data_IF_847027172673
#
_entry.id   IF_847027172673
#
_cell.length_a   1.000
_cell.length_b   1.000
_cell.length_c   1.000
_cell.angle_alpha   90.00
_cell.angle_beta   90.00
_cell.angle_gamma   90.00
#
_symmetry.space_group_name_H-M   'P 1'
#
loop_
_entity.id
_entity.type
_entity.pdbx_description
1 polymer ?
#
# COMPACT_ATOMS: atom_id res chain seq x y z
N UNK A 1 15.75 -15.58 -26.38
CA UNK A 1 14.00 -15.25 -27.07
C UNK A 1 13.76 -13.87 -26.74
N UNK A 2 13.54 -12.55 -27.93
CA UNK A 2 13.36 -11.78 -28.03
C UNK A 2 12.01 -11.41 -27.24
N UNK A 3 11.21 -11.43 -26.17
CA UNK A 3 10.28 -10.37 -26.10
C UNK A 3 10.05 -9.24 -26.78
N UNK A 4 9.08 -9.49 -27.62
CA UNK A 4 8.32 -8.09 -28.54
C UNK A 4 7.77 -7.87 -27.79
N UNK A 5 7.60 -6.27 -27.78
CA UNK A 5 6.57 -5.24 -27.44
C UNK A 5 5.46 -5.43 -27.91
N UNK A 6 4.58 -5.92 -27.47
CA UNK A 6 2.78 -6.05 -28.10
C UNK A 6 2.66 -4.61 -28.25
N UNK A 7 2.84 -4.47 -29.56
CA UNK A 7 2.40 -2.62 -30.55
C UNK A 7 1.44 -2.79 -31.34
N UNK A 8 0.10 -2.60 -30.95
CA UNK A 8 -1.23 -2.77 -31.53
C UNK A 8 -0.81 -1.42 -32.74
N UNK A 9 -0.53 -2.18 -34.13
CA UNK A 9 -0.44 -0.90 -34.87
C UNK A 9 -2.32 -1.28 -35.52
N UNK A 10 -2.07 -0.23 -35.87
CA UNK A 10 -3.54 0.21 -36.57
C UNK A 10 -3.41 -0.08 -38.06
N UNK A 11 -4.10 -0.17 -38.69
CA UNK A 11 -4.25 -0.61 -40.31
C UNK A 11 -2.87 0.03 -41.55
N UNK A 12 -2.61 1.15 -40.78
CA UNK A 12 -2.06 2.08 -41.31
C UNK A 12 -0.09 2.17 -41.05
N UNK A 13 -0.01 1.73 -39.96
CA UNK A 13 1.42 1.21 -39.89
C UNK A 13 1.74 2.18 -38.97
N UNK A 14 1.10 3.10 -38.25
CA UNK A 14 1.30 4.22 -37.05
C UNK A 14 1.47 3.88 -36.24
N UNK A 15 2.37 3.82 -35.12
CA UNK A 15 2.29 3.67 -34.06
C UNK A 15 1.37 4.36 -33.25
N UNK A 16 0.30 3.63 -32.27
CA UNK A 16 -0.59 4.52 -31.83
C UNK A 16 0.14 4.78 -30.23
N UNK A 17 -0.23 6.24 -30.01
CA UNK A 17 0.54 6.75 -29.45
C UNK A 17 -1.24 6.59 -28.15
N UNK A 18 -0.54 6.55 -27.06
CA UNK A 18 -1.56 5.91 -26.13
C UNK A 18 -1.74 7.00 -25.79
N UNK A 19 -3.97 7.89 -25.87
CA UNK A 19 -4.19 8.71 -25.53
C UNK A 19 -3.81 8.89 -23.81
N UNK A 20 -3.35 10.64 -23.61
CA UNK A 20 -2.86 11.24 -23.01
C UNK A 20 -4.29 11.18 -21.63
N UNK A 21 -3.33 10.59 -20.66
CA UNK A 21 -4.34 11.20 -19.51
C UNK A 21 -4.39 12.22 -18.28
N UNK A 22 -5.42 12.80 -19.02
CA UNK A 22 -5.49 14.37 -18.01
C UNK A 22 -5.96 14.00 -16.75
N UNK A 23 -5.27 14.93 -16.13
CA UNK A 23 -5.48 15.36 -14.33
C UNK A 23 -6.56 16.14 -14.17
N UNK A 24 -7.70 16.34 -13.93
CA UNK A 24 -8.15 17.78 -14.19
C UNK A 24 -8.30 18.22 -12.76
N UNK A 25 -8.10 19.34 -12.18
CA UNK A 25 -8.49 19.93 -11.22
C UNK A 25 -9.34 21.43 -11.08
N UNK A 26 -10.30 21.80 -10.88
CA UNK A 26 -10.89 22.90 -11.18
C UNK A 26 -10.25 24.42 -10.93
N UNK A 27 -10.37 24.96 -11.97
CA UNK A 27 -9.15 26.42 -11.51
C UNK A 27 -7.87 25.84 -11.81
N UNK A 28 -7.01 25.28 -12.66
CA UNK A 28 -5.97 24.69 -12.44
C UNK A 28 -5.73 24.54 -14.35
N UNK A 29 -4.38 24.89 -14.80
CA UNK A 29 -4.44 24.56 -15.87
C UNK A 29 -3.14 23.66 -15.60
N UNK A 30 -3.04 22.15 -16.60
CA UNK A 30 -2.28 21.63 -16.84
C UNK A 30 -0.91 22.04 -17.21
N UNK A 31 0.26 21.78 -16.32
CA UNK A 31 1.60 22.62 -16.34
C UNK A 31 2.44 21.65 -16.79
N UNK A 32 2.05 20.57 -16.38
CA UNK A 32 3.14 19.39 -16.26
C UNK A 32 2.51 18.33 -17.14
N UNK A 33 3.92 18.15 -18.15
CA UNK A 33 3.74 16.46 -18.60
C UNK A 33 4.81 15.40 -18.43
N UNK A 34 4.16 14.52 -17.68
CA UNK A 34 4.43 12.89 -17.33
C UNK A 34 4.86 12.42 -18.33
N UNK A 35 5.35 11.24 -19.17
CA UNK A 35 5.77 10.53 -19.47
C UNK A 35 6.39 9.63 -18.89
N UNK A 36 5.85 8.14 -18.54
CA UNK A 36 6.08 6.78 -17.89
C UNK A 36 5.99 5.89 -18.80
N UNK A 37 6.84 5.39 -19.49
CA UNK A 37 7.14 4.14 -20.37
C UNK A 37 6.08 4.27 -21.20
N UNK A 38 6.15 5.45 -22.28
CA UNK A 38 5.04 5.78 -23.44
C UNK A 38 3.74 6.06 -22.95
N UNK A 39 3.67 6.00 -21.60
CA UNK A 39 2.06 6.12 -21.28
C UNK A 39 2.25 7.81 -20.87
N UNK A 40 1.48 8.83 -21.44
CA UNK A 40 1.38 10.60 -21.04
C UNK A 40 0.54 10.51 -19.84
N UNK A 41 1.25 11.81 -19.32
CA UNK A 41 0.30 11.97 -18.24
C UNK A 41 -0.27 13.88 -18.56
N UNK A 42 -1.14 14.43 -17.64
CA UNK A 42 -0.94 15.82 -17.80
C UNK A 42 -1.69 16.28 -16.11
N UNK A 43 -0.43 17.01 -15.61
CA UNK A 43 -0.98 17.01 -14.42
C UNK A 43 -0.32 18.77 -13.71
N UNK A 44 -0.56 19.01 -12.69
CA UNK A 44 -0.51 20.45 -12.47
C UNK A 44 0.78 20.67 -11.52
N UNK A 45 1.71 20.97 -11.23
CA UNK A 45 3.18 21.40 -10.32
C UNK A 45 2.48 21.86 -9.35
N UNK A 46 1.41 22.33 -8.77
CA UNK A 46 0.83 22.94 -7.09
C UNK A 46 0.75 21.77 -6.79
N UNK A 47 0.04 20.70 -7.37
CA UNK A 47 -0.62 19.30 -7.14
C UNK A 47 0.42 18.52 -6.63
N UNK A 48 1.24 18.67 -7.52
CA UNK A 48 2.80 17.23 -7.33
C UNK A 48 3.73 18.05 -6.51
N UNK A 49 3.69 19.15 -6.28
CA UNK A 49 4.76 19.93 -5.14
C UNK A 49 4.16 19.80 -3.86
N UNK A 50 2.84 19.62 -3.91
CA UNK A 50 2.14 19.66 -2.37
C UNK A 50 2.19 17.97 -1.46
N UNK A 51 2.32 17.21 -2.61
CA UNK A 51 2.22 15.66 -2.33
C UNK A 51 3.50 15.22 -2.43
N UNK A 52 4.35 15.45 -2.77
CA UNK A 52 5.69 14.71 -3.18
C UNK A 52 7.06 15.70 -3.36
N UNK A 53 8.19 15.19 -1.68
CA UNK A 53 9.24 15.67 -1.72
C UNK A 53 9.81 16.03 -2.78
N UNK A 54 10.09 15.20 -3.71
CA UNK A 54 10.72 14.91 -4.62
C UNK A 54 10.22 15.65 -5.66
N UNK A 55 9.10 15.92 -5.96
CA UNK A 55 8.84 16.45 -7.11
C UNK A 55 8.59 18.24 -7.00
N UNK A 56 8.62 18.42 -5.47
CA UNK A 56 8.64 19.73 -5.21
C UNK A 56 10.01 20.34 -5.23
N UNK A 57 11.17 19.46 -4.21
CA UNK A 57 12.56 19.68 -4.95
C UNK A 57 13.36 19.64 -6.76
N UNK A 58 12.51 19.27 -7.12
CA UNK A 58 12.59 18.75 -8.71
C UNK A 58 12.58 20.02 -9.52
N UNK A 59 10.84 20.44 -8.98
CA UNK A 59 10.69 21.51 -10.08
C UNK A 59 10.92 22.75 -9.42
N UNK A 60 11.57 22.81 -8.38
CA UNK A 60 12.21 24.42 -7.94
C UNK A 60 13.50 24.36 -8.45
N UNK A 61 14.00 23.22 -8.51
CA UNK A 61 15.38 23.21 -9.37
C UNK A 61 14.64 23.59 -10.85
N UNK A 62 13.95 23.13 -11.59
CA UNK A 62 13.09 23.08 -12.58
C UNK A 62 13.21 24.70 -12.81
N UNK A 63 12.81 25.92 -12.28
CA UNK A 63 11.96 26.75 -12.36
C UNK A 63 13.44 28.02 -13.43
N UNK A 64 15.01 27.15 -13.16
CA UNK A 64 15.80 28.04 -13.86
C UNK A 64 15.94 27.08 -15.14
N UNK A 65 15.80 25.61 -15.12
CA UNK A 65 16.62 24.84 -15.87
C UNK A 65 16.07 23.92 -16.57
N UNK A 66 14.13 24.25 -16.74
CA UNK A 66 13.57 23.35 -17.22
C UNK A 66 13.38 23.92 -18.69
N UNK A 67 13.14 23.14 -19.67
CA UNK A 67 12.86 23.52 -21.03
C UNK A 67 11.39 23.33 -21.16
N UNK A 68 10.45 24.53 -21.47
CA UNK A 68 8.81 24.51 -21.92
C UNK A 68 8.87 23.21 -22.71
N UNK A 69 7.97 22.67 -23.20
CA UNK A 69 7.29 21.61 -24.13
C UNK A 69 5.52 22.21 -24.50
N UNK A 70 5.68 23.16 -25.40
CA UNK A 70 4.77 23.82 -25.74
C UNK A 70 4.05 24.44 -25.35
N UNK A 71 2.73 24.06 -24.25
CA UNK A 71 2.00 24.86 -23.28
C UNK A 71 2.44 24.42 -22.00
N UNK A 72 3.00 22.75 -21.76
CA UNK A 72 3.77 22.53 -20.52
C UNK A 72 4.65 23.10 -20.02
N UNK A 73 5.14 23.82 -18.44
CA UNK A 73 6.06 24.48 -18.27
C UNK A 73 7.17 23.50 -18.00
N UNK A 74 6.98 22.18 -17.38
CA UNK A 74 7.69 21.28 -17.27
C UNK A 74 7.33 20.13 -17.79
N UNK A 75 8.28 19.09 -18.40
CA UNK A 75 8.17 17.94 -18.90
C UNK A 75 9.26 16.94 -18.17
N UNK A 76 8.81 15.40 -17.99
CA UNK A 76 9.49 14.60 -17.19
C UNK A 76 9.31 13.69 -17.93
N UNK A 77 10.15 12.38 -17.90
CA UNK A 77 10.46 11.05 -18.71
C UNK A 77 10.80 10.25 -17.75
N UNK A 78 10.50 8.82 -17.86
CA UNK A 78 10.76 8.03 -17.07
C UNK A 78 12.62 7.70 -17.89
N UNK A 79 12.92 7.45 -17.00
CA UNK A 79 14.61 6.77 -17.34
C UNK A 79 15.21 5.71 -16.14
N UNK A 80 15.72 4.27 -16.94
CA UNK A 80 16.20 3.94 -16.27
C UNK A 80 17.60 3.30 -16.50
N UNK A 81 18.56 3.07 -15.21
CA UNK A 81 19.62 3.14 -15.03
C UNK A 81 20.01 2.08 -15.22
N UNK A 82 21.39 2.04 -15.51
CA UNK A 82 22.53 0.35 -15.68
C UNK A 82 22.12 -1.00 -14.73
N UNK A 83 21.61 -0.43 -13.32
CA UNK A 83 21.05 -1.22 -12.86
C UNK A 83 19.78 -1.92 -12.42
N UNK A 84 18.64 -1.53 -13.97
CA UNK A 84 17.34 -1.52 -14.17
C UNK A 84 16.39 -1.15 -13.30
N UNK A 85 17.26 0.40 -12.11
CA UNK A 85 16.19 0.94 -11.47
C UNK A 85 15.92 1.60 -12.34
N UNK A 86 14.68 2.56 -12.27
CA UNK A 86 13.88 3.75 -12.85
C UNK A 86 13.44 4.58 -12.06
N UNK A 87 13.61 6.04 -12.25
CA UNK A 87 13.62 6.98 -11.85
C UNK A 87 12.73 8.28 -12.63
N UNK A 88 11.96 9.15 -12.86
CA UNK A 88 11.33 9.72 -13.03
C UNK A 88 12.44 11.11 -12.98
N UNK A 89 12.76 12.03 -14.25
CA UNK A 89 13.59 12.62 -14.37
C UNK A 89 12.61 13.82 -15.59
N UNK A 90 13.55 15.23 -14.84
CA UNK A 90 12.85 16.77 -15.85
C UNK A 90 13.82 16.59 -17.18
N UNK A 91 13.32 17.13 -17.93
CA UNK A 91 14.08 17.08 -19.14
C UNK A 91 14.68 18.46 -18.96
N UNK A 92 16.23 18.82 -19.49
CA UNK A 92 17.27 19.77 -19.48
C UNK A 92 17.11 20.42 -20.59
N UNK A 93 17.68 21.98 -20.68
CA UNK A 93 18.20 22.38 -22.01
C UNK A 93 19.61 22.13 -22.68
N UNK A 94 20.57 20.99 -21.46
CA UNK A 94 21.49 20.30 -21.86
C UNK A 94 21.53 19.26 -22.69
N UNK A 95 20.92 18.48 -22.11
CA UNK A 95 20.31 16.92 -22.84
C UNK A 95 20.59 17.10 -23.84
N UNK A 96 21.40 16.19 -24.72
CA UNK A 96 21.15 16.31 -26.60
C UNK A 96 19.92 15.28 -26.43
N UNK A 97 19.03 16.23 -27.48
CA UNK A 97 17.97 15.49 -27.97
C UNK A 97 17.97 14.50 -28.53
N UNK A 98 18.61 13.44 -28.58
CA UNK A 98 19.10 12.23 -28.83
C UNK A 98 18.32 11.59 -27.81
N UNK A 99 17.25 11.40 -28.09
CA UNK A 99 16.09 10.23 -27.66
C UNK A 99 16.53 9.89 -26.18
N UNK A 100 16.10 10.02 -25.01
CA UNK A 100 16.64 9.08 -24.25
C UNK A 100 14.98 8.09 -24.29
N UNK A 101 15.13 7.22 -25.14
CA UNK A 101 14.95 5.93 -25.32
C UNK A 101 16.12 5.30 -24.65
N UNK A 102 15.72 4.88 -23.70
CA UNK A 102 16.25 4.05 -22.47
C UNK A 102 16.22 2.90 -22.79
N UNK A 103 17.17 2.53 -23.52
CA UNK A 103 17.22 1.12 -24.30
C UNK A 103 17.71 -0.09 -22.63
N UNK A 104 17.52 0.42 -21.66
CA UNK A 104 18.03 -0.57 -20.60
C UNK A 104 16.43 -0.89 -20.41
N UNK A 105 16.63 -2.07 -19.45
CA UNK A 105 15.38 -2.95 -19.15
C UNK A 105 15.59 -2.94 -17.62
N UNK A 106 14.15 -2.53 -17.33
CA UNK A 106 13.72 -2.54 -15.90
C UNK A 106 14.20 -4.37 -15.29
N UNK A 107 15.07 -4.03 -13.57
CA UNK A 107 15.33 -5.22 -13.21
C UNK A 107 14.10 -6.17 -12.95
N UNK A 108 14.32 -7.54 -13.00
CA UNK A 108 13.30 -8.85 -12.91
C UNK A 108 12.88 -8.75 -11.46
N UNK A 109 11.96 -8.86 -10.91
CA UNK A 109 10.22 -9.47 -11.86
C UNK A 109 9.91 -8.05 -12.71
N UNK A 110 10.17 -6.69 -12.28
CA UNK A 110 9.21 -5.59 -13.16
C UNK A 110 9.03 -5.45 -14.23
N UNK A 111 8.01 -4.73 -14.73
CA UNK A 111 7.87 -4.87 -16.05
C UNK A 111 7.09 -2.95 -16.09
N UNK A 112 7.64 -2.88 -17.05
CA UNK A 112 7.37 -1.05 -17.66
C UNK A 112 5.56 -1.12 -17.81
N UNK A 113 4.80 -2.34 -17.37
CA UNK A 113 3.15 -1.92 -17.39
C UNK A 113 2.85 -1.98 -15.85
N UNK A 114 4.02 -2.86 -14.85
CA UNK A 114 3.55 -2.95 -13.77
C UNK A 114 4.12 -1.00 -13.02
N UNK A 115 5.37 -0.90 -13.67
CA UNK A 115 6.30 0.11 -13.02
C UNK A 115 4.94 1.60 -12.81
N UNK A 116 4.16 1.55 -14.21
CA UNK A 116 3.09 2.54 -15.05
C UNK A 116 2.08 2.54 -14.23
N UNK A 117 1.31 1.23 -13.73
CA UNK A 117 0.58 1.26 -12.78
C UNK A 117 0.87 1.52 -11.60
N UNK A 118 1.96 1.14 -10.76
CA UNK A 118 2.30 1.33 -9.89
C UNK A 118 2.56 3.30 -9.46
N UNK A 119 3.00 3.66 -10.37
CA UNK A 119 3.19 5.20 -11.12
C UNK A 119 2.00 5.89 -10.79
N UNK A 120 0.82 5.28 -11.64
CA UNK A 120 -0.83 5.95 -11.68
C UNK A 120 -1.23 5.70 -10.60
N UNK A 121 -1.23 4.82 -9.68
CA UNK A 121 -1.84 5.02 -7.96
C UNK A 121 -1.50 5.88 -7.70
N UNK A 122 0.37 5.98 -7.55
CA UNK A 122 0.71 7.33 -6.49
C UNK A 122 0.03 8.64 -7.08
N UNK A 123 -0.22 8.68 -8.44
CA UNK A 123 -0.50 9.85 -8.74
C UNK A 123 -1.43 10.20 -8.57
N UNK A 124 -2.94 9.19 -8.51
CA UNK A 124 -4.09 8.93 -8.23
C UNK A 124 -3.86 9.54 -7.25
N UNK A 125 -3.55 9.07 -6.21
CA UNK A 125 -3.40 9.20 -4.67
C UNK A 125 -3.01 10.94 -4.48
N UNK A 126 -2.01 11.31 -5.39
CA UNK A 126 -2.36 12.82 -5.36
C UNK A 126 -3.40 13.87 -5.81
N UNK A 127 -4.33 13.36 -6.35
CA UNK A 127 -5.96 14.24 -6.77
C UNK A 127 -6.66 13.46 -5.93
N UNK A 128 -6.59 12.35 -5.18
CA UNK A 128 -7.68 11.74 -4.58
C UNK A 128 -8.44 10.77 -5.72
N UNK A 129 -7.99 10.28 -6.43
CA UNK A 129 -8.71 9.46 -7.97
C UNK A 129 -8.76 7.97 -7.27
N UNK A 130 -9.76 7.42 -7.71
CA UNK A 130 -10.01 6.22 -7.28
C UNK A 130 -8.68 5.25 -8.34
N UNK A 131 -8.31 4.27 -7.29
CA UNK A 131 -7.48 3.25 -7.90
C UNK A 131 -7.68 2.08 -7.20
N UNK A 132 -7.13 1.37 -8.05
CA UNK A 132 -7.40 -0.78 -7.96
C UNK A 132 -5.64 -0.89 -7.01
N UNK A 133 -5.64 -1.50 -6.16
CA UNK A 133 -4.36 -2.39 -5.79
C UNK A 133 -5.04 -4.25 -6.52
N UNK A 134 -4.26 -4.74 -7.27
CA UNK A 134 -4.52 -6.37 -7.93
C UNK A 134 -4.15 -7.24 -6.66
N UNK A 135 -3.51 -7.27 -6.34
CA UNK A 135 -2.83 -8.78 -5.35
C UNK A 135 -1.45 -7.57 -4.76
N UNK A 136 -0.53 -8.91 -3.66
CA UNK A 136 0.51 -7.74 -3.35
C UNK A 136 1.49 -7.57 -3.61
N UNK A 137 1.94 -8.19 -5.27
CA UNK A 137 3.21 -7.40 -6.09
C UNK A 137 3.00 -6.46 -6.28
N UNK A 138 1.58 -6.19 -7.60
CA UNK A 138 1.28 -4.54 -7.67
C UNK A 138 1.04 -3.97 -5.97
N UNK A 139 0.78 -3.93 -4.77
CA UNK A 139 0.98 -2.95 -3.84
C UNK A 139 2.51 -3.04 -3.35
N UNK A 140 3.27 -3.65 -3.39
CA UNK A 140 4.58 -3.47 -3.48
C UNK A 140 5.30 -2.76 -4.45
N UNK A 141 4.86 -2.54 -5.52
CA UNK A 141 5.20 -1.68 -6.64
C UNK A 141 4.71 -0.28 -6.87
N UNK A 142 3.40 -0.30 -6.14
CA UNK A 142 3.03 1.22 -5.87
C UNK A 142 3.77 1.59 -4.67
N UNK A 143 3.73 1.16 -3.88
CA UNK A 143 4.84 1.31 -2.41
C UNK A 143 6.06 2.09 -2.54
N UNK A 144 6.96 1.37 -3.82
CA UNK A 144 8.20 1.65 -4.11
C UNK A 144 8.33 2.69 -5.25
N UNK A 145 7.24 3.22 -5.65
CA UNK A 145 6.80 4.19 -6.64
C UNK A 145 6.59 5.23 -5.44
N UNK A 146 5.39 4.87 -4.25
CA UNK A 146 5.58 6.33 -3.46
C UNK A 146 6.95 6.72 -3.24
N UNK A 147 7.84 5.37 -2.62
CA UNK A 147 8.93 5.74 -1.84
C UNK A 147 10.05 6.84 -3.07
N UNK A 148 10.09 6.39 -4.17
CA UNK A 148 10.98 7.01 -5.05
C UNK A 148 10.27 8.29 -5.29
N UNK A 149 9.33 8.72 -5.12
CA UNK A 149 8.50 9.72 -5.24
C UNK A 149 8.39 10.93 -3.67
N UNK A 150 9.07 9.94 -3.20
CA UNK A 150 8.99 10.17 -1.52
C UNK A 150 7.57 11.35 -1.26
N UNK A 151 6.85 9.99 -1.46
CA UNK A 151 5.18 10.70 -1.07
C UNK A 151 4.22 9.21 -0.83
N UNK A 152 4.88 9.00 0.56
CA UNK A 152 4.31 7.86 1.19
C UNK A 152 3.24 8.58 2.25
N UNK A 153 3.05 9.26 2.44
CA UNK A 153 2.29 9.96 3.48
C UNK A 153 0.88 10.19 2.01
N UNK A 154 1.01 10.69 1.31
CA UNK A 154 -0.01 10.64 0.10
C UNK A 154 -1.00 9.23 -0.07
N UNK A 155 -0.03 8.91 -0.42
CA UNK A 155 -0.55 7.33 -0.58
C UNK A 155 -1.34 6.44 0.17
N UNK A 156 -0.53 6.77 2.03
CA UNK A 156 -1.12 6.53 3.01
C UNK A 156 -2.64 6.52 3.51
N UNK A 157 -2.81 7.97 3.15
CA UNK A 157 -3.82 8.51 3.35
C UNK A 157 -5.16 8.52 2.36
N UNK A 158 -4.64 7.38 1.32
CA UNK A 158 -6.05 7.34 0.51
C UNK A 158 -6.09 5.52 0.46
N UNK A 159 -5.34 5.28 1.37
CA UNK A 159 -5.14 3.42 1.32
C UNK A 159 -6.70 2.89 1.82
N UNK A 160 -6.94 3.58 2.65
CA UNK A 160 -8.47 3.08 3.16
C UNK A 160 -9.53 2.62 2.12
N UNK A 161 -9.69 4.07 0.96
CA UNK A 161 -10.07 4.49 -0.15
C UNK A 161 -9.94 3.30 -1.18
N UNK A 162 -9.22 2.62 -1.49
CA UNK A 162 -8.02 1.82 -2.15
C UNK A 162 -8.57 0.63 -2.40
N UNK A 163 -8.38 0.22 -0.81
CA UNK A 163 -8.86 -1.37 -0.05
C UNK A 163 -10.07 -1.55 -0.04
N UNK A 164 -10.75 -1.02 -0.20
CA UNK A 164 -12.58 -0.71 -0.50
C UNK A 164 -12.92 -1.16 -2.23
N UNK A 165 -12.11 -0.72 -2.72
CA UNK A 165 -12.30 -1.05 -4.37
C UNK A 165 -11.40 -2.67 -4.94
N UNK A 166 -10.72 -2.79 -3.81
CA UNK A 166 -9.61 -3.81 -4.06
C UNK A 166 -10.18 -5.48 -3.66
N UNK A 167 -11.42 -5.85 -3.14
CA UNK A 167 -11.32 -7.06 -2.45
C UNK A 167 -10.17 -7.93 -2.46
N UNK A 168 -9.96 -8.50 -3.83
CA UNK A 168 -9.47 -9.08 -4.22
C UNK A 168 -7.56 -8.98 -3.97
N UNK A 169 -7.43 -8.06 -3.06
CA UNK A 169 -6.30 -7.87 -2.78
C UNK A 169 -6.36 -8.22 -0.85
N UNK A 170 -7.67 -7.45 -0.21
CA UNK A 170 -7.73 -7.60 0.90
C UNK A 170 -7.92 -8.84 1.66
N UNK A 171 -8.99 -9.81 0.76
CA UNK A 171 -9.13 -11.30 1.12
C UNK A 171 -8.00 -12.03 0.92
N UNK A 172 -6.68 -11.83 0.84
CA UNK A 172 -5.01 -12.36 0.30
C UNK A 172 -4.73 -11.88 1.61
N UNK A 173 -4.74 -11.00 2.21
CA UNK A 173 -4.65 -10.01 3.49
C UNK A 173 -3.30 -11.08 4.59
N UNK A 174 -4.20 -12.01 4.64
CA UNK A 174 -3.96 -12.94 5.75
C UNK A 174 -2.53 -14.02 4.90
N UNK A 175 -2.49 -14.36 3.73
CA UNK A 175 -1.38 -14.65 3.20
C UNK A 175 -0.25 -14.39 2.90
N UNK A 176 0.22 -13.16 2.98
CA UNK A 176 1.09 -12.03 3.14
C UNK A 176 1.36 -11.20 4.20
N UNK A 177 0.66 -11.22 5.47
CA UNK A 177 0.73 -10.39 6.63
C UNK A 177 1.87 -10.35 7.07
N UNK A 178 3.06 -11.36 7.81
CA UNK A 178 3.90 -10.94 7.87
C UNK A 178 5.03 -9.83 7.21
N UNK A 179 4.87 -10.30 5.85
CA UNK A 179 5.65 -9.20 5.16
C UNK A 179 4.51 -7.61 5.01
N UNK A 180 3.32 -7.89 4.75
CA UNK A 180 2.64 -6.48 4.74
C UNK A 180 2.75 -5.94 5.96
N UNK A 181 3.21 -6.10 6.91
CA UNK A 181 3.03 -5.79 8.65
C UNK A 181 4.26 -4.52 8.73
N UNK A 182 5.47 -4.69 7.64
CA UNK A 182 6.57 -4.03 7.75
C UNK A 182 6.20 -2.96 7.02
N UNK A 183 5.50 -3.35 5.57
CA UNK A 183 5.03 -2.21 4.57
C UNK A 183 4.16 -1.33 5.73
N UNK A 184 3.26 -1.21 6.16
CA UNK A 184 2.35 -1.07 7.03
C UNK A 184 2.92 0.03 7.57
N UNK A 185 3.79 -0.29 8.85
CA UNK A 185 4.80 0.56 9.35
C UNK A 185 4.87 0.99 8.55
N UNK A 186 6.33 1.23 7.53
CA UNK A 186 6.83 1.94 6.93
C UNK A 186 5.76 3.29 5.89
N UNK A 187 4.23 2.70 5.96
CA UNK A 187 3.72 3.67 5.28
C UNK A 187 2.92 4.55 6.57
N UNK A 188 3.45 3.65 7.46
CA UNK A 188 2.43 4.76 8.91
C UNK A 188 1.17 4.54 9.04
N UNK A 189 0.53 3.33 8.26
CA UNK A 189 -0.97 3.14 8.00
C UNK A 189 -1.35 2.14 9.02
N UNK A 190 -2.35 2.77 10.40
CA UNK A 190 -2.30 1.78 11.25
C UNK A 190 -3.52 0.65 11.14
N UNK A 191 -4.27 0.66 10.18
CA UNK A 191 -5.86 0.30 10.43
C UNK A 191 -4.82 -1.40 9.39
N UNK A 192 -4.46 -1.52 8.08
CA UNK A 192 -3.32 -2.09 7.50
C UNK A 192 -2.31 -2.97 8.58
N UNK A 193 -1.87 -2.42 9.32
CA UNK A 193 -1.00 -2.84 10.80
C UNK A 193 -1.45 -3.47 11.46
N UNK A 194 -2.43 -2.91 12.13
CA UNK A 194 -3.73 -3.75 12.99
C UNK A 194 -4.02 -4.70 12.18
N UNK A 195 -4.90 -5.25 11.08
CA UNK A 195 -4.99 -6.18 10.39
C UNK A 195 -3.97 -7.11 10.25
N UNK A 196 -2.82 -6.90 10.21
CA UNK A 196 -2.16 -7.81 9.97
C UNK A 196 -1.62 -8.02 11.03
N UNK A 197 -0.96 -7.97 12.03
CA UNK A 197 -1.00 -8.31 13.52
C UNK A 197 -1.77 -8.96 14.00
N UNK A 198 -3.17 -8.83 13.46
CA UNK A 198 -4.30 -9.77 14.06
C UNK A 198 -4.31 -10.93 13.30
N UNK A 199 -4.03 -10.91 12.08
CA UNK A 199 -3.47 -12.49 11.54
C UNK A 199 -2.07 -13.34 11.57
N UNK A 200 -1.28 -12.44 11.92
CA UNK A 200 0.07 -12.91 12.50
C UNK A 200 -0.12 -13.69 14.28
N UNK A 201 -0.78 -12.91 15.09
CA UNK A 201 -1.23 -13.56 16.25
C UNK A 201 -1.90 -14.54 15.81
N UNK A 202 -3.47 -14.60 15.32
CA UNK A 202 -4.43 -15.60 15.52
C UNK A 202 -3.33 -16.98 14.88
N UNK A 203 -2.14 -16.82 14.00
CA UNK A 203 -1.80 -17.95 13.05
C UNK A 203 -0.50 -18.41 14.46
N UNK A 204 -0.08 -17.65 15.18
CA UNK A 204 0.42 -18.12 16.55
C UNK A 204 0.32 -18.76 17.38
N UNK A 205 -0.91 -18.88 17.31
CA UNK A 205 -2.43 -19.61 18.27
C UNK A 205 -3.09 -20.63 17.80
N UNK A 206 -3.00 -20.81 16.53
CA UNK A 206 -3.31 -22.03 15.78
C UNK A 206 -2.62 -23.35 16.19
N UNK A 207 -3.04 -24.24 16.56
CA UNK A 207 -2.29 -25.45 16.38
C UNK A 207 -1.89 -26.06 15.06
N UNK A 208 -1.97 -25.40 13.76
CA UNK A 208 -1.61 -26.37 12.62
C UNK A 208 0.15 -25.82 12.64
N UNK A 209 0.28 -24.85 13.08
CA UNK A 209 1.49 -23.68 12.96
C UNK A 209 2.53 -23.58 14.03
N UNK A 210 3.56 -25.39 13.84
CA UNK A 210 4.54 -25.20 15.06
C UNK A 210 5.90 -24.09 13.98
N UNK A 211 5.11 -22.67 13.78
CA UNK A 211 6.55 -21.77 13.48
C UNK A 211 7.10 -21.82 14.15
N UNK A 212 8.15 -21.24 14.69
CA UNK A 212 8.93 -20.44 15.62
C UNK A 212 9.06 -18.81 15.60
N UNK A 213 7.50 -18.88 15.74
CA UNK A 213 7.34 -17.20 16.06
C UNK A 213 8.33 -16.25 16.81
N UNK A 214 9.20 -16.65 17.65
CA UNK A 214 9.86 -16.21 18.46
C UNK A 214 10.78 -15.81 18.09
N UNK A 215 11.26 -15.70 16.72
CA UNK A 215 12.44 -15.49 15.63
C UNK A 215 11.65 -14.56 14.35
N UNK A 216 10.48 -14.86 14.15
CA UNK A 216 10.13 -14.10 13.26
C UNK A 216 9.93 -12.12 12.85
N UNK A 217 10.22 -11.39 13.75
CA UNK A 217 10.39 -10.38 13.98
C UNK A 217 11.46 -9.89 14.69
N UNK A 218 12.52 -10.81 14.66
CA UNK A 218 13.74 -10.34 15.39
C UNK A 218 14.87 -8.77 14.93
N UNK A 219 14.03 -9.12 13.55
CA UNK A 219 14.65 -7.65 12.70
C UNK A 219 14.27 -6.21 13.11
N UNK A 220 12.78 -6.55 13.72
CA UNK A 220 12.21 -5.09 14.23
C UNK A 220 11.46 -4.79 15.11
N UNK A 221 12.15 -4.99 16.37
CA UNK A 221 12.43 -5.06 17.95
C UNK A 221 10.63 -3.80 18.39
N UNK A 222 9.76 -3.08 17.21
CA UNK A 222 8.87 -2.48 17.51
C UNK A 222 7.51 -3.41 16.98
N UNK A 223 8.01 -3.65 15.93
CA UNK A 223 6.64 -5.03 15.64
C UNK A 223 6.40 -6.38 16.73
N UNK A 224 8.13 -6.81 16.94
CA UNK A 224 7.77 -8.16 18.00
C UNK A 224 7.31 -7.37 19.46
N UNK A 225 7.57 -6.27 19.92
CA UNK A 225 7.12 -6.01 20.81
C UNK A 225 5.38 -5.31 20.82
N UNK A 226 5.24 -4.70 19.84
CA UNK A 226 3.40 -5.10 19.47
C UNK A 226 2.78 -6.65 19.04
N UNK A 227 3.82 -7.43 18.89
CA UNK A 227 3.22 -8.77 18.68
C UNK A 227 3.21 -9.48 19.43
N UNK A 228 4.21 -9.48 20.46
CA UNK A 228 4.05 -10.24 22.27
C UNK A 228 3.23 -9.51 22.90
N UNK A 229 2.83 -8.61 22.92
CA UNK A 229 1.72 -7.75 23.59
C UNK A 229 0.52 -8.33 23.53
N UNK A 230 0.02 -7.99 21.83
CA UNK A 230 -0.98 -8.63 20.97
C UNK A 230 -1.07 -10.39 21.80
N UNK A 231 -0.35 -10.96 21.86
CA UNK A 231 -0.30 -12.41 22.08
C UNK A 231 -0.61 -12.51 23.24
N UNK A 232 0.29 -11.60 24.52
CA UNK A 232 -0.18 -12.00 25.79
C UNK A 232 -1.58 -11.44 26.17
N UNK A 233 -2.48 -10.77 25.34
CA UNK A 233 -3.61 -9.55 25.67
C UNK A 233 -4.65 -10.99 24.88
N UNK A 234 -4.16 -11.53 23.92
CA UNK A 234 -5.25 -13.23 23.98
C UNK A 234 -5.13 -14.11 24.92
N UNK A 235 -3.72 -14.42 25.48
CA UNK A 235 -4.07 -15.21 26.03
C UNK A 235 -4.94 -15.02 27.49
N UNK A 236 -4.62 -13.24 27.90
CA UNK A 236 -4.90 -13.07 29.07
C UNK A 236 -6.82 -13.31 29.11
N UNK A 237 -7.20 -13.10 27.63
CA UNK A 237 -8.44 -12.79 27.70
C UNK A 237 -9.35 -14.34 27.35
N UNK A 238 -8.39 -15.42 26.93
CA UNK A 238 -8.48 -16.77 27.04
C UNK A 238 -8.93 -17.41 28.12
N UNK A 239 -7.11 -17.32 29.00
CA UNK A 239 -7.91 -17.55 30.33
C UNK A 239 -8.94 -16.67 31.10
N UNK A 240 -9.15 -15.93 30.98
CA UNK A 240 -10.50 -14.97 32.07
C UNK A 240 -11.75 -15.87 31.32
N UNK A 241 -11.63 -16.22 29.98
CA UNK A 241 -13.01 -17.26 29.58
C UNK A 241 -13.24 -18.44 30.19
N UNK A 242 -11.81 -18.99 30.23
CA UNK A 242 -11.89 -20.35 30.79
C UNK A 242 -11.93 -20.33 32.30
N UNK A 243 -11.71 -19.42 32.93
CA UNK A 243 -11.88 -19.17 34.48
C UNK A 243 -13.65 -18.59 35.20
N UNK A 244 -14.17 -17.75 34.06
CA UNK A 244 -15.27 -17.56 33.79
C UNK A 244 -16.20 -18.52 33.56
N UNK A 245 -15.94 -19.71 32.79
CA UNK A 245 -16.54 -20.83 32.46
C UNK A 245 -16.88 -21.98 33.58
N UNK A 246 -15.80 -21.86 34.01
CA UNK A 246 -15.62 -22.47 35.38
C UNK A 246 -16.10 -22.06 36.66
N UNK A 247 -16.39 -20.74 36.64
CA UNK A 247 -17.03 -19.94 38.01
C UNK A 247 -18.56 -19.54 37.62
N UNK A 248 -18.74 -20.49 36.58
CA UNK A 248 -20.35 -19.79 36.32
C UNK A 248 -21.20 -20.75 36.69
N UNK A 249 -22.47 -20.53 37.07
CA UNK A 249 -23.28 -21.96 37.02
C UNK A 249 -23.52 -22.66 35.78
N UNK A 250 -23.53 -23.86 34.89
CA UNK A 250 -23.86 -24.45 34.00
C UNK A 250 -24.77 -24.02 33.57
N UNK A 251 -25.79 -23.97 32.15
CA UNK A 251 -26.84 -23.50 31.48
C UNK A 251 -26.63 -21.69 31.56
N UNK A 252 -26.48 -21.14 32.71
CA UNK A 252 -26.50 -19.39 32.26
C UNK A 252 -25.97 -18.88 31.03
N UNK A 253 -27.24 -17.88 30.39
CA UNK A 253 -27.00 -17.20 29.49
C UNK A 253 -25.19 -16.56 29.34
N UNK A 254 -24.44 -16.57 30.24
CA UNK A 254 -23.14 -15.98 30.51
C UNK A 254 -22.55 -17.36 29.90
N UNK A 255 -22.51 -18.47 31.00
CA UNK A 255 -22.13 -19.47 30.46
C UNK A 255 -22.14 -20.22 29.28
N UNK A 256 -22.69 -20.08 28.60
CA UNK A 256 -23.06 -20.60 27.17
C UNK A 256 -22.46 -19.55 26.03
N UNK A 257 -22.70 -18.17 26.39
CA UNK A 257 -21.87 -17.10 25.85
C UNK A 257 -20.23 -16.95 25.71
N UNK A 258 -19.55 -17.35 27.14
CA UNK A 258 -18.24 -17.82 27.11
C UNK A 258 -17.85 -19.12 26.19
N UNK A 259 -18.92 -20.40 26.23
CA UNK A 259 -18.53 -21.56 25.70
C UNK A 259 -18.85 -21.37 23.99
N UNK A 260 -19.09 -20.34 23.81
CA UNK A 260 -18.90 -20.11 21.96
C UNK A 260 -18.19 -19.54 22.03
N UNK A 261 -17.67 -18.85 23.23
CA UNK A 261 -16.54 -18.44 22.62
C UNK A 261 -14.97 -18.73 22.58
N UNK A 262 -15.13 -19.86 23.95
CA UNK A 262 -14.04 -20.80 23.98
C UNK A 262 -13.77 -21.70 22.94
N UNK A 263 -14.80 -22.09 22.60
CA UNK A 263 -15.07 -23.26 21.27
C UNK A 263 -15.69 -22.49 20.05
N UNK A 264 -15.48 -21.25 19.90
CA UNK A 264 -15.39 -20.43 18.38
C UNK A 264 -15.39 -21.96 17.55
N UNK A 265 -16.23 -21.65 16.22
CA UNK A 265 -15.73 -22.49 15.21
C UNK A 265 -15.42 -23.97 15.15
N UNK A 266 -16.46 -24.70 14.87
CA UNK A 266 -15.82 -25.83 14.46
C UNK A 266 -15.11 -26.30 12.64
N UNK A 267 -15.76 -25.49 11.80
CA UNK A 267 -15.64 -25.23 10.80
C UNK A 267 -15.17 -24.40 10.07
N UNK A 268 -13.94 -24.92 9.35
CA UNK A 268 -12.53 -24.35 8.84
C UNK A 268 -13.16 -22.72 7.90
N UNK A 269 -13.83 -22.02 8.45
CA UNK A 269 -14.35 -20.36 8.37
C UNK A 269 -13.32 -19.62 8.81
N UNK A 270 -12.09 -19.84 9.48
CA UNK A 270 -11.96 -19.05 11.05
C UNK A 270 -10.87 -17.69 10.69
N UNK A 271 -10.11 -18.12 9.82
CA UNK A 271 -9.30 -16.70 9.12
C UNK A 271 -10.35 -15.66 9.78
N UNK A 272 -10.99 -15.45 9.10
CA UNK A 272 -12.09 -13.78 8.87
C UNK A 272 -13.14 -13.85 10.08
N UNK A 273 -13.45 -14.69 10.54
CA UNK A 273 -14.44 -14.36 11.80
C UNK A 273 -13.72 -14.27 13.15
N UNK A 274 -12.60 -14.63 13.08
CA UNK A 274 -11.91 -14.96 14.24
C UNK A 274 -10.56 -13.24 14.42
N UNK A 275 -11.14 -12.67 13.12
CA UNK A 275 -10.48 -11.33 13.24
C UNK A 275 -11.64 -10.49 13.70
N UNK A 276 -12.90 -10.63 12.74
CA UNK A 276 -13.92 -9.99 13.74
C UNK A 276 -14.36 -9.37 14.94
N UNK A 277 -14.22 -10.96 15.25
CA UNK A 277 -13.98 -11.27 17.13
C UNK A 277 -13.19 -10.50 17.51
N UNK A 278 -11.91 -10.70 17.50
CA UNK A 278 -10.64 -9.80 17.86
C UNK A 278 -11.12 -8.39 17.38
N UNK A 279 -11.49 -8.01 16.25
CA UNK A 279 -12.17 -6.14 16.40
C UNK A 279 -13.12 -5.88 17.08
N UNK A 280 -14.21 -6.75 17.60
CA UNK A 280 -15.27 -6.37 18.58
C UNK A 280 -14.05 -6.16 20.26
N UNK A 281 -13.65 -7.43 20.59
CA UNK A 281 -12.84 -7.31 22.19
C UNK A 281 -11.98 -5.73 21.94
N UNK A 282 -10.99 -5.38 20.84
CA UNK A 282 -9.82 -4.55 20.75
C UNK A 282 -10.75 -3.13 21.07
N UNK A 283 -11.92 -2.99 19.95
CA UNK A 283 -12.99 -2.16 20.02
C UNK A 283 -13.39 -1.36 21.32
N UNK A 284 -13.99 -2.30 22.18
CA UNK A 284 -14.96 -2.58 23.72
C UNK A 284 -13.16 -2.45 24.74
N UNK A 285 -11.74 -2.96 24.64
CA UNK A 285 -10.73 -2.41 25.29
C UNK A 285 -10.57 -0.43 25.36
N UNK A 286 -10.47 0.04 23.76
CA UNK A 286 -10.15 0.92 23.14
C UNK A 286 -11.58 2.01 24.05
N UNK A 287 -12.64 1.33 24.06
CA UNK A 287 -13.77 2.24 24.37
C UNK A 287 -13.85 2.62 26.04
N UNK A 288 -13.27 1.45 26.68
CA UNK A 288 -13.33 1.19 28.23
C UNK A 288 -11.75 2.47 28.64
N UNK A 289 -10.46 2.08 27.83
CA UNK A 289 -9.37 3.09 27.94
C UNK A 289 -9.63 4.44 27.63
N UNK A 290 -10.76 4.87 26.72
CA UNK A 290 -11.25 6.30 26.63
C UNK A 290 -12.02 6.66 27.98
N UNK A 291 -13.15 5.61 28.27
CA UNK A 291 -14.03 6.01 29.42
C UNK A 291 -12.52 6.71 30.92
N UNK A 292 -11.54 5.79 31.05
CA UNK A 292 -10.76 6.49 31.84
C UNK A 292 -9.71 7.20 31.85
N UNK A 293 -9.85 8.16 30.65
CA UNK A 293 -9.40 8.61 30.21
C UNK A 293 -10.12 10.58 30.03
N UNK A 294 -11.28 10.65 30.74
CA UNK A 294 -12.40 11.56 30.76
C UNK A 294 -12.31 11.81 32.36
N UNK A 295 -11.75 11.60 32.97
CA UNK A 295 -11.75 11.90 34.71
C UNK A 295 -9.93 12.08 35.07
N UNK A 296 -9.36 13.18 34.33
CA UNK A 296 -8.60 14.16 35.41
C UNK A 296 -8.14 14.87 34.49
#
# INVERSE_FOLDING_TARGET
MNSSILRKSDSDGNQKIAEPIILRQPGFKNDVRLNVFGQVYYAHSIIIKLKSKYFRSTLEWGEKHAIPSGKFRYDFTSVVDKDGIWLMELIKSTSNFEILTNTNKLRAPQTEEGERRAFEAVLFAFYNKPYVIRNYQSFKDIVRSADSLCARPALSHTLDSAFHRSPGFTDRICQNSDSLIRIAKQLHHPVLFRECLIYEVSKAKSTAGKEHWQSKFEDDEDIKSCFFKALQSVDFVRTSVDCGIESFSKETPAWKRMLMVRYGMKDDALEYQSATYYREVMNRLEADELKNTTME
#
